data_IF_770404044570
#
_entry.id   IF_770404044570
#
_cell.length_a   1.000
_cell.length_b   1.000
_cell.length_c   1.000
_cell.angle_alpha   90.00
_cell.angle_beta   90.00
_cell.angle_gamma   90.00
#
_symmetry.space_group_name_H-M   'P 1'
#
loop_
_entity.id
_entity.type
_entity.pdbx_description
1 polymer ?
#
# COMPACT_ATOMS: atom_id res chain seq x y z
N UNK A 1 -33.92 -8.35 -26.39
CA UNK A 1 -32.65 -8.22 -26.48
C UNK A 1 -31.57 -7.18 -25.72
N UNK A 2 -31.78 -6.99 -24.39
CA UNK A 2 -31.01 -5.56 -23.89
C UNK A 2 -30.11 -5.82 -22.75
N UNK A 3 -30.31 -7.02 -22.05
CA UNK A 3 -29.23 -7.55 -21.65
C UNK A 3 -27.45 -7.75 -22.02
N UNK A 4 -27.43 -8.16 -22.99
CA UNK A 4 -26.12 -8.17 -23.86
C UNK A 4 -25.39 -7.13 -23.99
N UNK A 5 -26.14 -5.62 -24.30
CA UNK A 5 -25.22 -4.42 -23.99
C UNK A 5 -24.75 -3.81 -23.18
N UNK A 6 -25.19 -4.28 -21.89
CA UNK A 6 -25.04 -3.81 -20.65
C UNK A 6 -24.01 -4.18 -19.89
N UNK A 7 -23.32 -5.44 -20.56
CA UNK A 7 -22.27 -6.71 -19.89
C UNK A 7 -21.27 -5.86 -20.70
N UNK A 8 -21.17 -5.76 -22.00
CA UNK A 8 -19.87 -5.12 -22.91
C UNK A 8 -19.53 -3.88 -22.22
N UNK A 9 -20.28 -2.77 -21.69
CA UNK A 9 -19.81 -1.73 -21.10
C UNK A 9 -19.19 -1.54 -19.70
N UNK A 10 -19.54 -3.08 -18.64
CA UNK A 10 -18.62 -2.79 -17.73
C UNK A 10 -17.52 -3.30 -17.47
N UNK A 11 -17.29 -3.93 -18.67
CA UNK A 11 -15.56 -4.95 -18.93
C UNK A 11 -14.44 -3.87 -19.37
N UNK A 12 -15.04 -2.82 -20.29
CA UNK A 12 -14.33 -1.96 -20.60
C UNK A 12 -13.64 -0.71 -19.31
N UNK A 13 -14.51 -0.47 -18.50
CA UNK A 13 -14.14 0.43 -17.25
C UNK A 13 -13.12 -0.65 -16.69
N UNK A 14 -13.07 -1.47 -16.08
CA UNK A 14 -12.37 -2.68 -15.46
C UNK A 14 -10.98 -2.79 -16.12
N UNK A 15 -10.80 -2.61 -17.56
CA UNK A 15 -9.34 -2.85 -17.73
C UNK A 15 -8.58 -1.42 -17.88
N UNK A 16 -9.35 -0.45 -18.03
CA UNK A 16 -8.87 0.77 -18.27
C UNK A 16 -7.91 1.58 -16.86
N UNK A 17 -8.92 0.71 -15.78
CA UNK A 17 -8.10 0.92 -14.22
C UNK A 17 -7.25 0.28 -14.12
N UNK A 18 -6.64 -1.27 -14.47
CA UNK A 18 -5.82 -2.02 -14.51
C UNK A 18 -4.61 -1.91 -15.20
N UNK A 19 -4.69 -0.78 -16.63
CA UNK A 19 -3.60 -0.72 -17.39
C UNK A 19 -3.31 0.64 -16.65
N UNK A 20 -3.60 1.13 -15.81
CA UNK A 20 -2.97 2.89 -15.86
C UNK A 20 -1.98 2.55 -14.43
N UNK A 21 -2.38 1.08 -13.04
CA UNK A 21 -1.73 0.75 -11.99
C UNK A 21 -0.46 0.36 -12.54
N UNK A 22 -0.46 -0.94 -13.25
CA UNK A 22 0.47 -1.44 -13.69
C UNK A 22 1.46 -1.28 -14.41
N UNK A 23 1.45 0.44 -15.72
CA UNK A 23 2.23 1.04 -16.10
C UNK A 23 3.56 1.38 -14.91
N UNK A 24 2.73 2.26 -13.70
CA UNK A 24 3.29 2.77 -13.10
C UNK A 24 4.03 2.23 -11.62
N UNK A 25 4.05 1.14 -11.34
CA UNK A 25 5.16 0.15 -10.28
C UNK A 25 5.96 -0.19 -10.74
N UNK A 26 6.50 -0.52 -12.09
CA UNK A 26 7.76 -0.53 -12.84
C UNK A 26 8.67 0.64 -12.33
N UNK A 27 8.34 2.00 -12.64
CA UNK A 27 8.78 3.00 -12.71
C UNK A 27 9.33 3.73 -11.24
N UNK A 28 7.93 3.29 -9.63
CA UNK A 28 8.10 3.10 -8.42
C UNK A 28 9.28 2.73 -8.27
N UNK A 29 8.82 1.05 -8.56
CA UNK A 29 10.14 0.54 -8.09
C UNK A 29 11.58 0.51 -8.14
N UNK A 30 11.71 0.89 -9.23
CA UNK A 30 13.18 1.43 -9.67
C UNK A 30 13.79 2.64 -9.25
N UNK A 31 12.45 3.13 -8.61
CA UNK A 31 13.00 4.96 -8.41
C UNK A 31 13.16 4.51 -6.07
N UNK A 32 14.26 4.84 -5.90
CA UNK A 32 14.22 4.62 -4.45
C UNK A 32 13.89 6.00 -3.82
N UNK A 33 13.93 7.18 -4.43
CA UNK A 33 12.95 8.17 -3.87
C UNK A 33 11.35 8.21 -3.54
N UNK A 34 10.94 6.77 -4.27
CA UNK A 34 9.35 6.95 -4.24
C UNK A 34 9.15 5.47 -3.20
N UNK A 35 10.15 4.80 -3.46
CA UNK A 35 10.30 3.35 -2.45
C UNK A 35 12.06 2.89 -2.11
N UNK A 36 12.20 3.02 -1.09
CA UNK A 36 13.33 2.48 -0.35
C UNK A 36 13.12 1.32 -0.24
N UNK A 37 14.17 0.35 -1.50
CA UNK A 37 13.99 -0.75 -1.64
C UNK A 37 15.69 -1.41 -1.22
N UNK A 38 16.29 -1.55 0.16
CA UNK A 38 16.81 -2.14 0.58
C UNK A 38 16.46 -2.95 1.83
N UNK A 39 15.41 -3.00 1.20
CA UNK A 39 14.67 -3.15 3.20
C UNK A 39 14.25 -4.45 3.15
N UNK A 40 13.70 -4.82 4.69
CA UNK A 40 13.71 -6.23 5.26
C UNK A 40 13.98 -7.15 4.69
N UNK A 41 15.16 -8.51 4.46
CA UNK A 41 14.99 -9.31 3.86
C UNK A 41 14.33 -10.69 4.80
N UNK A 42 13.99 -10.52 5.56
CA UNK A 42 13.51 -11.15 6.75
C UNK A 42 12.74 -10.63 7.97
N UNK A 43 11.80 -11.63 8.76
CA UNK A 43 11.28 -11.00 9.82
C UNK A 43 12.05 -10.60 10.91
N UNK A 44 13.20 -10.96 10.85
CA UNK A 44 14.39 -10.85 12.09
C UNK A 44 15.06 -9.27 11.68
N UNK A 45 14.98 -8.75 10.56
CA UNK A 45 15.61 -7.53 10.53
C UNK A 45 14.08 -6.12 10.53
N UNK A 46 13.25 -6.60 11.34
CA UNK A 46 12.41 -5.71 12.12
C UNK A 46 12.59 -5.45 13.42
N UNK A 47 12.21 -4.08 13.30
CA UNK A 47 12.53 -4.06 15.23
C UNK A 47 10.97 -4.64 16.18
N UNK A 48 11.25 -4.83 17.32
CA UNK A 48 10.34 -5.70 18.36
C UNK A 48 9.11 -4.98 18.21
N UNK A 49 8.58 -3.66 17.73
CA UNK A 49 7.44 -2.56 17.35
C UNK A 49 7.39 -2.92 16.28
N UNK A 50 7.76 -3.67 15.23
CA UNK A 50 6.92 -3.57 13.69
C UNK A 50 6.44 -4.92 13.41
N UNK A 51 5.45 -4.89 12.34
CA UNK A 51 5.22 -6.11 12.02
C UNK A 51 5.72 -5.96 10.55
N UNK A 52 6.42 -7.20 10.13
CA UNK A 52 7.51 -7.94 8.84
C UNK A 52 5.88 -7.96 8.04
N UNK A 53 5.99 -7.90 6.69
CA UNK A 53 4.76 -7.73 5.69
C UNK A 53 5.74 -8.55 4.29
N UNK A 54 5.46 -9.93 4.20
CA UNK A 54 6.37 -10.38 2.67
C UNK A 54 5.67 -9.09 1.53
N UNK A 55 6.31 -8.85 0.80
CA UNK A 55 6.05 -8.03 -0.58
C UNK A 55 4.74 -6.88 -0.28
N UNK A 56 5.17 -5.95 1.05
CA UNK A 56 4.65 -5.10 1.99
C UNK A 56 4.80 -3.98 1.47
N UNK A 57 5.59 -3.52 0.88
CA UNK A 57 6.20 -2.45 0.21
C UNK A 57 4.72 -1.76 -0.98
N UNK A 58 5.15 -0.30 -0.95
CA UNK A 58 4.31 -0.01 -1.72
C UNK A 58 4.30 -0.66 -3.46
N UNK A 59 3.55 -0.71 -4.02
CA UNK A 59 3.79 -1.24 -5.59
C UNK A 59 4.22 -2.64 -5.37
N UNK A 60 4.47 -3.44 -3.88
CA UNK A 60 4.67 -4.39 -3.89
C UNK A 60 6.21 -4.94 -4.31
N UNK A 61 6.69 -3.88 -4.44
CA UNK A 61 8.42 -3.95 -4.96
C UNK A 61 9.55 -4.69 -4.21
N UNK A 62 8.91 -4.60 -2.69
CA UNK A 62 9.90 -5.42 -1.75
C UNK A 62 9.00 -6.11 -0.52
N UNK A 63 9.70 -6.62 0.61
CA UNK A 63 9.29 -6.41 1.73
C UNK A 63 9.39 -5.33 2.69
N UNK A 64 8.39 -5.28 3.47
CA UNK A 64 8.83 -4.04 4.37
C UNK A 64 8.58 -4.30 6.56
N UNK A 65 8.35 -3.42 7.01
CA UNK A 65 8.56 -3.64 8.56
C UNK A 65 7.61 -2.22 9.01
N UNK A 66 6.37 -2.47 9.26
CA UNK A 66 5.14 -1.75 9.28
C UNK A 66 5.21 -1.49 11.01
N UNK A 67 5.31 -0.24 11.41
CA UNK A 67 5.48 0.29 12.53
C UNK A 67 4.03 0.62 12.69
N UNK A 68 3.45 -0.26 14.08
CA UNK A 68 2.17 -0.12 14.46
C UNK A 68 1.62 1.23 14.85
N UNK A 69 1.19 2.00 15.22
CA UNK A 69 0.62 3.47 15.75
C UNK A 69 -0.73 3.65 16.17
N UNK A 70 -1.01 4.04 17.33
CA UNK A 70 -2.37 3.73 18.19
C UNK A 70 -3.26 4.98 17.41
N UNK A 71 -4.60 5.13 18.36
CA UNK A 71 -5.23 6.31 17.93
C UNK A 71 -4.71 7.49 17.65
N UNK A 72 -5.19 8.68 16.93
CA UNK A 72 -4.58 9.73 16.61
C UNK A 72 -3.35 10.20 16.04
N UNK A 73 -2.26 8.83 16.32
CA UNK A 73 -1.46 8.75 15.60
C UNK A 73 -0.96 9.13 14.11
N UNK A 74 0.04 9.78 13.63
CA UNK A 74 0.11 9.90 12.09
C UNK A 74 0.35 8.86 11.57
N UNK A 75 -0.33 8.23 10.30
CA UNK A 75 -0.37 7.29 9.95
C UNK A 75 -0.36 7.81 8.35
N UNK A 76 0.55 6.90 7.10
CA UNK A 76 0.90 7.48 5.91
C UNK A 76 0.18 6.06 4.73
N UNK A 77 -0.94 6.77 3.97
CA UNK A 77 -1.04 5.50 2.92
C UNK A 77 -0.22 5.04 1.84
N UNK A 78 0.80 6.71 1.61
CA UNK A 78 1.92 6.14 0.80
C UNK A 78 3.36 6.74 1.64
N UNK A 79 4.17 5.30 2.20
CA UNK A 79 5.45 5.44 2.59
C UNK A 79 6.14 6.80 2.20
N UNK A 80 6.53 7.16 3.66
CA UNK A 80 7.79 8.25 3.26
C UNK A 80 8.68 8.12 3.51
N UNK A 81 9.94 8.09 2.46
CA UNK A 81 11.33 7.64 2.79
C UNK A 81 11.68 6.38 3.24
N UNK A 82 10.60 5.39 3.15
CA UNK A 82 10.42 4.20 3.04
C UNK A 82 10.42 3.81 4.49
N UNK A 83 9.68 4.98 5.11
CA UNK A 83 8.71 4.22 6.34
C UNK A 83 7.02 3.79 6.27
N UNK A 84 7.20 2.95 6.96
CA UNK A 84 5.92 2.23 6.81
C UNK A 84 5.14 2.50 8.18
N UNK A 85 3.67 3.32 8.16
CA UNK A 85 3.23 3.14 9.23
C UNK A 85 1.62 2.16 9.22
N UNK A 86 0.94 1.39 9.74
CA UNK A 86 0.04 1.03 10.27
C UNK A 86 -0.96 1.26 11.05
N UNK A 87 -2.20 1.64 11.09
CA UNK A 87 -3.17 2.13 12.29
C UNK A 87 -3.06 0.20 12.83
N UNK A 88 -3.14 0.53 14.32
CA UNK A 88 -3.24 -0.69 15.03
C UNK A 88 -4.82 -1.09 14.59
N UNK A 89 -4.95 -2.97 15.01
CA UNK A 89 -6.59 -3.54 14.81
C UNK A 89 -7.50 -2.47 15.48
N UNK A 90 -8.93 -2.30 14.95
CA UNK A 90 -9.72 -1.60 15.25
C UNK A 90 -9.69 0.00 14.86
N UNK A 91 -8.64 0.51 14.14
CA UNK A 91 -8.82 1.77 13.40
C UNK A 91 -8.25 1.88 12.10
N UNK A 92 -8.55 2.60 11.09
CA UNK A 92 -8.01 3.16 9.93
C UNK A 92 -7.19 4.36 9.61
N UNK A 93 -6.39 4.34 9.07
CA UNK A 93 -6.07 5.84 8.46
C UNK A 93 -6.48 6.75 7.92
N UNK A 94 -7.21 7.49 8.38
CA UNK A 94 -7.60 8.25 7.81
C UNK A 94 -7.37 9.76 6.34
N UNK A 95 -7.97 10.11 6.07
CA UNK A 95 -7.81 11.39 4.64
C UNK A 95 -6.81 12.54 5.16
N UNK A 96 -7.13 12.40 6.81
CA UNK A 96 -6.27 13.81 7.69
C UNK A 96 -5.02 12.72 8.07
N UNK A 97 -4.61 12.14 7.65
CA UNK A 97 -3.46 10.95 7.81
C UNK A 97 -3.05 10.30 9.49
N UNK A 98 -4.26 10.45 10.53
CA UNK A 98 -4.55 9.72 11.36
C UNK A 98 -4.82 8.52 11.30
N UNK A 99 -4.98 8.10 12.54
CA UNK A 99 -5.59 6.82 12.71
C UNK A 99 -6.84 6.70 13.79
N UNK A 100 -7.80 6.41 12.63
CA UNK A 100 -9.51 6.79 13.61
C UNK A 100 -9.91 5.60 13.34
N UNK A 101 -11.53 5.83 14.36
CA UNK A 101 -11.83 4.31 14.57
C UNK A 101 -12.98 3.61 13.41
N UNK A 102 -12.88 2.49 13.04
CA UNK A 102 -13.50 1.87 11.51
C UNK A 102 -15.08 1.87 11.99
#
# INVERSE_FOLDING_TARGET
MAAIKLLLLSLCLAAAIAQVTEDFCPSVCANPRQVLCPGPATPADCRSDQVFKPNGSFCRCCNACYTLVGPNQNCLNVPEKGLYYQCSEGYTCSYNRHCEEQ
#
